data_IF_489795096044
#
_entry.id   IF_489795096044
#
_cell.length_a   1.000
_cell.length_b   1.000
_cell.length_c   1.000
_cell.angle_alpha   90.00
_cell.angle_beta   90.00
_cell.angle_gamma   90.00
#
_symmetry.space_group_name_H-M   'P 1'
#
loop_
_entity.id
_entity.type
_entity.pdbx_description
1 polymer ?
#
# COMPACT_ATOMS: atom_id res chain seq x y z
N UNK A 1 -12.64 30.18 6.13
CA UNK A 1 -12.66 31.42 7.31
C UNK A 1 -13.72 30.45 8.36
N UNK A 2 -13.10 30.40 9.91
CA UNK A 2 -13.87 29.36 10.88
C UNK A 2 -13.90 31.12 11.46
N UNK A 3 -15.45 31.26 11.56
CA UNK A 3 -16.43 32.67 11.69
C UNK A 3 -17.42 32.89 10.89
N UNK A 4 -18.60 32.09 10.77
CA UNK A 4 -19.46 32.05 9.86
C UNK A 4 -20.85 32.61 10.59
N UNK A 5 -20.76 33.19 11.89
CA UNK A 5 -21.98 34.01 12.85
C UNK A 5 -22.24 33.47 13.81
N UNK A 6 -21.50 32.23 14.40
CA UNK A 6 -21.76 32.20 16.03
C UNK A 6 -21.43 33.23 16.80
N UNK A 7 -22.21 33.66 17.68
CA UNK A 7 -22.15 35.22 18.35
C UNK A 7 -20.93 34.61 19.47
N UNK A 8 -20.59 35.65 19.99
CA UNK A 8 -19.40 35.39 22.06
C UNK A 8 -20.48 35.60 22.87
N UNK A 9 -21.48 34.10 23.18
CA UNK A 9 -22.12 33.86 23.71
C UNK A 9 -21.94 32.18 24.75
N UNK A 10 -22.49 32.66 26.22
CA UNK A 10 -22.41 31.45 26.57
C UNK A 10 -22.84 30.08 25.94
N UNK A 11 -22.29 28.73 25.83
CA UNK A 11 -22.54 27.49 25.01
C UNK A 11 -23.18 26.63 26.38
N UNK A 12 -24.40 26.43 26.73
CA UNK A 12 -24.73 25.24 27.20
C UNK A 12 -24.64 24.06 27.18
N UNK A 13 -24.56 23.31 25.68
CA UNK A 13 -23.81 22.24 25.31
C UNK A 13 -23.66 22.45 23.49
N UNK A 14 -22.64 21.34 23.44
CA UNK A 14 -22.02 21.21 22.53
C UNK A 14 -22.22 19.53 21.78
N UNK A 15 -22.67 19.24 20.75
CA UNK A 15 -23.01 17.92 20.17
C UNK A 15 -21.99 17.61 19.08
N UNK A 16 -21.83 16.76 18.59
CA UNK A 16 -21.10 16.45 17.41
C UNK A 16 -21.98 14.72 16.58
N UNK A 17 -23.51 15.40 15.84
CA UNK A 17 -23.72 14.26 14.63
C UNK A 17 -22.79 13.74 13.65
N UNK A 18 -22.08 12.99 13.90
CA UNK A 18 -21.78 12.06 13.40
C UNK A 18 -22.06 11.51 12.19
N UNK A 19 -23.39 10.86 12.12
CA UNK A 19 -24.41 10.59 11.21
C UNK A 19 -25.23 11.84 10.17
N UNK A 20 -24.89 12.80 10.75
CA UNK A 20 -25.31 13.83 9.86
C UNK A 20 -24.11 14.72 9.26
N UNK A 21 -22.75 14.49 9.69
CA UNK A 21 -21.53 15.72 9.37
C UNK A 21 -21.72 16.74 9.72
N UNK A 22 -22.80 17.10 11.04
CA UNK A 22 -22.49 18.45 11.34
C UNK A 22 -22.00 18.66 12.83
N UNK A 23 -21.64 19.67 13.22
CA UNK A 23 -21.73 19.89 15.22
C UNK A 23 -22.59 21.37 15.59
N UNK A 24 -23.39 20.56 16.37
CA UNK A 24 -24.78 21.56 16.89
C UNK A 24 -24.00 22.36 18.39
N UNK A 25 -24.68 23.38 18.35
CA UNK A 25 -24.50 24.61 20.13
C UNK A 25 -25.56 25.15 20.11
N UNK A 26 -25.71 24.68 21.39
CA UNK A 26 -27.22 25.50 22.43
C UNK A 26 -26.55 26.57 23.26
N UNK A 27 -27.14 28.02 22.52
CA UNK A 27 -26.58 28.62 23.10
C UNK A 27 -27.57 29.74 23.77
N UNK A 28 -27.42 30.71 25.21
CA UNK A 28 -28.31 31.19 26.00
C UNK A 28 -29.04 32.20 25.05
N UNK A 29 -30.62 31.71 25.05
CA UNK A 29 -31.17 32.79 25.00
C UNK A 29 -31.30 33.32 23.24
N UNK A 30 -30.22 32.66 22.51
CA UNK A 30 -29.95 32.49 20.76
C UNK A 30 -30.66 31.12 20.17
N UNK A 31 -30.99 30.19 20.65
CA UNK A 31 -30.73 28.94 20.60
C UNK A 31 -30.51 28.21 19.44
N UNK A 32 -30.21 27.12 18.82
CA UNK A 32 -29.32 26.12 18.43
C UNK A 32 -28.30 27.08 16.87
N UNK A 33 -26.75 26.80 17.00
CA UNK A 33 -26.46 27.05 15.73
C UNK A 33 -25.71 25.81 15.47
N UNK A 34 -25.65 25.73 13.66
CA UNK A 34 -25.09 24.33 13.35
C UNK A 34 -24.09 24.74 12.46
N UNK A 35 -22.95 23.96 12.54
CA UNK A 35 -21.49 23.98 11.59
C UNK A 35 -21.46 22.41 11.05
N UNK A 36 -21.04 22.46 9.20
CA UNK A 36 -20.85 21.16 8.79
C UNK A 36 -19.27 20.74 9.78
N UNK A 37 -19.14 19.67 9.67
CA UNK A 37 -17.85 19.25 10.33
C UNK A 37 -17.18 19.36 8.84
N UNK A 38 -15.94 19.52 9.18
CA UNK A 38 -14.80 19.65 7.97
C UNK A 38 -13.97 17.92 8.05
N UNK A 39 -14.57 17.39 7.61
CA UNK A 39 -13.99 16.01 7.09
C UNK A 39 -12.55 15.62 6.27
N UNK A 40 -11.84 15.40 6.85
CA UNK A 40 -10.92 15.85 5.78
C UNK A 40 -10.99 14.55 4.58
N UNK A 41 -10.92 14.75 3.48
CA UNK A 41 -11.80 13.71 2.29
C UNK A 41 -11.30 12.61 2.38
N UNK A 42 -11.68 11.51 2.26
CA UNK A 42 -11.34 9.96 2.20
C UNK A 42 -9.61 9.90 2.22
N UNK A 43 -9.12 9.38 2.60
CA UNK A 43 -7.86 8.84 2.49
C UNK A 43 -7.76 8.22 1.23
N UNK A 44 -7.05 9.13 0.34
CA UNK A 44 -6.98 8.73 -0.95
C UNK A 44 -6.49 7.07 -0.90
N UNK A 45 -7.18 5.96 -1.35
CA UNK A 45 -6.72 4.58 -1.47
C UNK A 45 -6.08 4.80 -2.55
N UNK A 46 -4.56 5.66 -2.94
CA UNK A 46 -3.63 5.66 -3.89
C UNK A 46 -3.87 4.14 -4.37
N UNK A 47 -4.26 3.85 -5.44
CA UNK A 47 -4.12 1.83 -5.84
C UNK A 47 -3.20 1.63 -6.22
N UNK A 48 -2.25 1.74 -5.16
CA UNK A 48 -0.91 1.25 -4.92
C UNK A 48 -0.82 0.55 -6.18
N UNK A 49 -0.43 0.85 -7.45
CA UNK A 49 0.02 0.10 -8.88
C UNK A 49 0.86 -0.96 -8.27
N UNK A 50 -0.19 -2.06 -8.31
CA UNK A 50 0.85 -3.53 -7.92
C UNK A 50 1.36 -4.01 -8.70
N UNK A 51 2.38 -4.71 -8.07
CA UNK A 51 3.21 -5.38 -9.47
C UNK A 51 2.62 -6.74 -9.77
N UNK A 52 1.87 -6.68 -10.75
CA UNK A 52 1.18 -7.98 -11.15
C UNK A 52 2.25 -8.46 -11.93
N UNK A 53 2.72 -9.36 -11.43
CA UNK A 53 3.84 -10.53 -11.64
C UNK A 53 3.80 -11.88 -10.92
N UNK A 54 4.60 -12.88 -12.02
CA UNK A 54 3.88 -14.47 -11.70
C UNK A 54 5.27 -15.06 -11.66
N UNK A 55 6.15 -15.85 -10.64
CA UNK A 55 6.96 -16.56 -11.06
C UNK A 55 6.59 -17.85 -11.33
N UNK A 56 6.95 -18.64 -12.43
CA UNK A 56 7.11 -20.00 -12.18
C UNK A 56 8.29 -20.67 -13.53
N UNK A 57 8.24 -22.25 -13.31
CA UNK A 57 7.44 -23.16 -12.39
C UNK A 57 8.07 -22.98 -10.82
N UNK A 58 7.20 -22.85 -10.15
CA UNK A 58 8.03 -22.94 -8.16
C UNK A 58 6.92 -24.11 -7.54
N UNK A 59 7.78 -25.07 -7.03
CA UNK A 59 9.14 -25.18 -7.45
C UNK A 59 9.50 -25.78 -8.46
N UNK A 60 10.96 -24.88 -8.72
CA UNK A 60 11.59 -24.70 -10.04
C UNK A 60 13.11 -26.03 -9.55
N UNK A 61 13.58 -26.46 -10.69
CA UNK A 61 14.31 -27.22 -11.25
C UNK A 61 15.72 -26.76 -11.59
N UNK A 62 15.72 -26.12 -13.19
CA UNK A 62 16.82 -25.79 -13.63
C UNK A 62 16.69 -23.95 -14.50
N UNK A 63 15.16 -23.97 -14.29
CA UNK A 63 14.84 -22.51 -14.73
C UNK A 63 13.77 -21.65 -14.48
N UNK A 64 13.64 -20.67 -14.12
CA UNK A 64 12.48 -19.51 -13.93
C UNK A 64 12.24 -18.95 -15.15
N UNK A 65 10.95 -18.03 -15.10
CA UNK A 65 10.10 -17.43 -16.05
C UNK A 65 9.56 -16.53 -15.27
N UNK A 66 9.65 -15.23 -15.33
CA UNK A 66 8.70 -14.10 -14.71
C UNK A 66 7.85 -13.38 -15.71
N UNK A 67 6.22 -13.85 -16.06
CA UNK A 67 5.37 -13.45 -16.34
C UNK A 67 5.08 -12.05 -15.31
N UNK A 68 5.49 -10.94 -16.10
CA UNK A 68 4.48 -9.58 -15.96
C UNK A 68 4.40 -8.97 -17.11
N UNK A 69 3.06 -8.10 -16.68
CA UNK A 69 2.84 -6.93 -18.21
C UNK A 69 3.65 -5.58 -18.21
N UNK A 70 5.14 -5.36 -17.36
CA UNK A 70 5.63 -4.43 -17.47
C UNK A 70 6.87 -5.29 -17.99
N UNK A 71 7.66 -3.99 -18.69
CA UNK A 71 8.89 -4.39 -18.68
C UNK A 71 10.16 -3.44 -18.22
N UNK A 72 10.85 -4.34 -17.93
CA UNK A 72 12.15 -4.01 -17.37
C UNK A 72 12.34 -4.28 -15.82
N UNK A 73 12.16 -5.31 -15.48
CA UNK A 73 12.14 -5.46 -14.26
C UNK A 73 13.22 -5.98 -13.53
N UNK A 74 14.44 -5.36 -12.62
CA UNK A 74 15.01 -6.49 -12.07
C UNK A 74 14.71 -7.41 -11.45
N UNK A 75 15.74 -8.24 -11.26
CA UNK A 75 15.59 -9.56 -10.48
C UNK A 75 16.54 -9.79 -9.63
N UNK A 76 16.35 -9.72 -8.55
CA UNK A 76 17.58 -9.90 -7.68
C UNK A 76 16.98 -11.51 -6.97
N UNK A 77 17.74 -12.62 -6.63
CA UNK A 77 17.69 -13.84 -5.51
C UNK A 77 18.53 -13.62 -4.56
N UNK A 78 18.09 -14.39 -3.40
CA UNK A 78 18.65 -13.60 -1.87
C UNK A 78 18.44 -15.43 -1.80
N UNK A 79 19.70 -15.84 -0.43
CA UNK A 79 19.72 -17.13 0.41
C UNK A 79 18.86 -16.21 1.52
N UNK A 80 18.18 -17.44 2.24
CA UNK A 80 17.19 -17.03 3.38
C UNK A 80 17.83 -16.56 4.36
N UNK A 81 19.28 -16.05 4.30
CA UNK A 81 20.37 -15.53 5.18
C UNK A 81 20.49 -13.94 4.77
N UNK A 82 20.00 -13.51 3.41
CA UNK A 82 19.66 -12.24 3.16
C UNK A 82 21.18 -12.22 1.63
N UNK A 83 21.94 -12.87 1.57
CA UNK A 83 23.05 -13.09 0.67
C UNK A 83 22.30 -12.71 -0.71
N UNK A 84 22.68 -11.74 -1.49
CA UNK A 84 22.35 -11.82 -2.70
C UNK A 84 23.26 -12.83 -3.87
N UNK A 85 22.78 -13.77 -4.45
CA UNK A 85 23.27 -14.94 -5.34
C UNK A 85 23.12 -14.53 -6.96
N UNK A 86 22.32 -13.64 -7.05
CA UNK A 86 21.44 -13.75 -8.48
C UNK A 86 21.14 -12.09 -8.93
N UNK A 87 21.42 -11.23 -10.01
CA UNK A 87 21.01 -10.22 -9.99
C UNK A 87 20.63 -9.98 -11.95
N UNK A 88 19.74 -9.61 -12.04
CA UNK A 88 19.49 -9.85 -13.66
C UNK A 88 18.54 -9.23 -14.20
N UNK A 89 18.16 -8.45 -15.25
CA UNK A 89 17.00 -7.59 -15.83
C UNK A 89 16.81 -8.65 -17.06
N UNK A 90 16.04 -10.10 -16.84
CA UNK A 90 15.88 -10.82 -17.82
C UNK A 90 14.39 -11.61 -17.45
N UNK A 91 13.37 -11.58 -18.37
CA UNK A 91 12.33 -12.79 -17.57
C UNK A 91 12.98 -13.97 -17.33
N UNK A 92 13.77 -15.02 -18.22
CA UNK A 92 14.31 -16.07 -17.94
C UNK A 92 15.99 -16.35 -17.30
N UNK A 93 15.69 -16.97 -15.82
CA UNK A 93 16.51 -16.92 -15.05
C UNK A 93 16.53 -18.93 -15.16
N UNK A 94 18.54 -18.83 -15.43
CA UNK A 94 19.05 -20.03 -14.63
C UNK A 94 19.03 -20.27 -13.52
N UNK A 95 18.42 -21.37 -12.63
CA UNK A 95 18.78 -21.49 -11.42
C UNK A 95 19.38 -22.86 -10.92
N UNK A 96 20.02 -23.08 -12.02
CA UNK A 96 20.49 -24.96 -12.02
C UNK A 96 22.13 -24.83 -11.33
N UNK A 97 22.64 -23.56 -11.19
CA UNK A 97 23.69 -23.55 -10.64
C UNK A 97 23.75 -23.22 -9.10
N UNK A 98 22.18 -23.17 -8.59
CA UNK A 98 21.83 -22.77 -7.25
C UNK A 98 21.85 -24.20 -6.62
N UNK A 99 22.43 -24.17 -4.89
CA UNK A 99 21.95 -25.45 -4.31
C UNK A 99 20.37 -25.87 -3.83
N UNK A 100 19.97 -26.71 -3.83
CA UNK A 100 18.61 -27.03 -3.41
C UNK A 100 18.25 -26.62 -2.04
N UNK A 101 17.30 -25.92 -2.15
CA UNK A 101 16.47 -25.13 -0.94
C UNK A 101 15.52 -24.07 -0.85
N UNK A 102 15.09 -23.43 -0.23
CA UNK A 102 14.05 -21.92 -0.30
C UNK A 102 15.20 -20.58 -0.70
N UNK A 103 14.83 -19.96 -1.21
CA UNK A 103 15.15 -18.44 -2.03
C UNK A 103 14.32 -17.90 -1.51
N UNK A 104 14.79 -16.07 -1.60
CA UNK A 104 13.60 -14.97 -1.61
C UNK A 104 14.00 -14.51 -3.27
N UNK A 105 13.14 -14.54 -4.16
CA UNK A 105 13.45 -13.88 -5.04
C UNK A 105 12.09 -12.23 -5.13
N UNK A 106 13.05 -11.41 -5.44
CA UNK A 106 12.99 -9.90 -5.19
C UNK A 106 12.49 -9.52 -6.57
N UNK A 107 11.22 -8.43 -7.06
CA UNK A 107 10.92 -7.97 -8.54
C UNK A 107 10.65 -6.31 -7.95
N UNK A 108 11.98 -5.92 -8.67
CA UNK A 108 11.47 -4.78 -8.62
C UNK A 108 11.25 -3.78 -9.89
N UNK A 109 10.56 -3.03 -10.38
CA UNK A 109 10.07 -2.17 -11.10
C UNK A 109 9.54 -0.99 -10.75
N UNK A 110 9.73 0.47 -11.80
CA UNK A 110 9.34 1.63 -11.07
C UNK A 110 9.10 1.91 -9.74
N UNK A 111 10.56 1.29 -8.67
CA UNK A 111 10.39 1.39 -7.28
C UNK A 111 9.39 0.78 -6.69
N UNK A 112 8.61 -0.14 -6.99
CA UNK A 112 7.83 -0.86 -6.79
C UNK A 112 8.68 -2.50 -6.51
N UNK A 113 8.77 -2.80 -5.53
CA UNK A 113 9.07 -4.54 -4.99
C UNK A 113 8.27 -5.16 -4.72
N UNK A 114 8.64 -6.32 -5.03
CA UNK A 114 7.66 -7.52 -5.05
C UNK A 114 8.52 -8.51 -4.73
N UNK A 115 8.65 -9.54 -3.40
CA UNK A 115 8.92 -10.50 -2.90
C UNK A 115 8.32 -11.69 -2.44
N UNK A 116 8.69 -12.94 -3.74
CA UNK A 116 8.43 -14.10 -3.17
C UNK A 116 9.20 -15.38 -2.44
N UNK A 117 8.73 -16.10 -2.47
CA UNK A 117 9.25 -17.17 -1.43
C UNK A 117 9.93 -18.72 -3.32
N UNK A 118 10.95 -18.20 -3.31
CA UNK A 118 11.03 -19.82 -4.82
C UNK A 118 11.55 -20.99 -3.92
N UNK A 119 11.18 -22.03 -4.39
CA UNK A 119 11.97 -23.32 -4.04
C UNK A 119 12.63 -24.06 -5.31
N UNK A 120 13.61 -24.21 -4.64
CA UNK A 120 14.96 -25.66 -5.76
C UNK A 120 14.97 -26.85 -5.28
N UNK A 121 14.27 -27.53 -6.21
CA UNK A 121 14.65 -28.83 -5.67
C UNK A 121 15.85 -29.75 -6.41
#
# INVERSE_FOLDING_TARGET
PFNDGLPNVIVKELEIHYDEGTISAATYGRGIWESPLNTLSSVSTNNLEKLDCTIYPNPANDKITISANTSGINVSIFTLTGQKVIEITSKTISVSSLAKGCYIVELESNGIIKREKLVIK
#
